data_IF_124871313111
#
_entry.id   IF_124871313111
#
_cell.length_a   1.000
_cell.length_b   1.000
_cell.length_c   1.000
_cell.angle_alpha   90.00
_cell.angle_beta   90.00
_cell.angle_gamma   90.00
#
_symmetry.space_group_name_H-M   'P 1'
#
loop_
_entity.id
_entity.type
_entity.pdbx_description
1 polymer ?
#
# COMPACT_ATOMS: atom_id res chain seq x y z
N UNK A 1 -17.32 8.34 2.42
CA UNK A 1 -18.06 8.72 3.43
C UNK A 1 -18.63 9.87 3.06
N UNK A 2 -20.41 10.19 2.86
CA UNK A 2 -21.11 11.15 3.00
C UNK A 2 -21.27 12.43 3.88
N UNK A 3 -20.54 13.64 2.85
CA UNK A 3 -21.24 14.58 4.23
C UNK A 3 -22.08 14.83 4.61
N UNK A 4 -22.15 15.09 6.24
CA UNK A 4 -23.16 15.61 6.97
C UNK A 4 -24.08 17.02 7.42
N UNK A 5 -24.77 17.30 7.60
CA UNK A 5 -26.05 18.30 7.54
C UNK A 5 -26.11 18.63 9.20
N UNK A 6 -25.67 19.73 9.67
CA UNK A 6 -26.12 19.50 11.22
C UNK A 6 -27.08 20.60 10.97
N UNK A 7 -28.30 21.17 10.91
CA UNK A 7 -29.37 22.03 11.00
C UNK A 7 -29.29 22.16 12.50
N UNK A 8 -29.21 23.55 12.55
CA UNK A 8 -29.45 24.34 14.11
C UNK A 8 -30.79 24.60 14.33
N UNK A 9 -31.10 24.65 15.45
CA UNK A 9 -32.63 25.41 15.85
C UNK A 9 -32.81 26.50 15.88
N UNK A 10 -31.53 27.51 15.29
CA UNK A 10 -31.26 28.63 14.77
C UNK A 10 -30.51 29.20 13.90
N UNK A 11 -31.29 29.72 12.57
CA UNK A 11 -30.91 29.78 11.73
C UNK A 11 -30.00 31.17 11.47
N UNK A 12 -30.51 32.41 12.81
CA UNK A 12 -29.96 33.43 12.67
C UNK A 12 -28.37 34.14 13.07
N UNK A 13 -27.62 34.93 12.06
CA UNK A 13 -26.03 35.07 12.89
C UNK A 13 -25.44 34.32 11.90
N UNK A 14 -25.48 33.38 11.72
CA UNK A 14 -24.47 32.72 10.72
C UNK A 14 -23.88 33.22 9.53
N UNK A 15 -23.18 33.44 9.04
CA UNK A 15 -22.12 33.66 8.01
C UNK A 15 -22.25 32.78 6.84
N UNK A 16 -22.80 32.97 5.61
CA UNK A 16 -22.72 31.61 4.62
C UNK A 16 -21.48 31.66 3.93
N UNK A 17 -21.30 29.97 3.80
CA UNK A 17 -19.84 29.69 3.51
C UNK A 17 -18.19 30.20 4.42
N UNK A 18 -19.12 30.57 5.65
CA UNK A 18 -17.52 30.73 6.48
C UNK A 18 -17.47 29.20 7.09
N UNK A 19 -16.65 28.95 7.41
CA UNK A 19 -15.38 28.33 8.26
C UNK A 19 -15.47 28.73 9.90
N UNK A 20 -15.93 27.42 10.77
CA UNK A 20 -16.66 27.56 12.13
C UNK A 20 -15.81 26.48 12.90
N UNK A 21 -14.86 27.10 13.67
CA UNK A 21 -14.49 25.88 14.33
C UNK A 21 -14.59 25.83 15.87
N UNK A 22 -14.74 24.35 16.47
CA UNK A 22 -15.30 24.42 17.57
C UNK A 22 -14.54 23.18 18.73
N UNK A 23 -14.87 22.84 19.41
CA UNK A 23 -15.08 21.35 20.24
C UNK A 23 -16.63 20.39 20.59
N UNK A 24 -16.51 19.27 20.52
CA UNK A 24 -17.57 18.59 20.72
C UNK A 24 -17.16 17.28 21.91
N UNK A 25 -17.14 17.28 22.56
CA UNK A 25 -16.83 16.40 24.26
C UNK A 25 -15.06 16.75 23.58
N UNK A 26 -14.59 17.56 23.75
CA UNK A 26 -12.77 17.95 23.60
C UNK A 26 -12.35 17.44 22.51
N UNK A 27 -12.94 17.17 21.39
CA UNK A 27 -12.55 17.05 20.28
C UNK A 27 -12.62 18.18 19.22
N UNK A 28 -11.90 18.63 18.63
CA UNK A 28 -12.08 19.51 17.53
C UNK A 28 -12.80 19.13 16.41
N UNK A 29 -13.77 19.79 16.29
CA UNK A 29 -14.71 19.78 14.97
C UNK A 29 -14.44 21.25 14.21
N UNK A 30 -14.86 20.82 12.63
CA UNK A 30 -14.48 22.07 12.03
C UNK A 30 -16.15 21.93 10.80
N UNK A 31 -16.68 23.27 11.07
CA UNK A 31 -18.19 23.23 10.18
C UNK A 31 -18.54 24.56 9.36
N UNK A 32 -19.05 24.65 7.96
CA UNK A 32 -19.06 25.33 7.13
C UNK A 32 -20.78 26.30 7.33
N UNK A 33 -21.16 27.12 7.78
CA UNK A 33 -22.59 27.04 7.75
C UNK A 33 -22.72 27.40 5.96
N UNK A 34 -23.98 26.82 5.29
CA UNK A 34 -24.50 27.07 3.82
C UNK A 34 -25.94 27.10 4.21
N UNK A 35 -26.35 28.69 3.91
CA UNK A 35 -27.41 28.95 4.11
C UNK A 35 -28.67 28.13 2.91
N UNK A 36 -27.99 27.91 2.04
CA UNK A 36 -29.30 27.18 0.81
C UNK A 36 -29.56 25.98 1.90
N UNK A 37 -28.46 25.13 2.69
CA UNK A 37 -29.47 23.77 3.07
C UNK A 37 -29.91 24.29 4.11
N UNK A 38 -29.92 25.65 4.90
CA UNK A 38 -30.11 25.72 6.20
C UNK A 38 -29.37 24.97 7.59
N UNK A 39 -28.41 24.76 7.57
CA UNK A 39 -27.20 24.35 8.32
C UNK A 39 -25.70 24.20 8.20
N UNK A 40 -25.00 23.64 9.02
CA UNK A 40 -23.64 23.53 9.03
C UNK A 40 -23.46 22.22 8.30
N UNK A 41 -22.42 22.28 7.30
CA UNK A 41 -22.19 20.73 6.50
C UNK A 41 -20.66 20.42 7.12
N UNK A 42 -19.83 19.14 7.12
CA UNK A 42 -18.90 18.89 8.02
C UNK A 42 -17.83 19.22 7.34
N UNK A 43 -16.66 19.82 7.51
CA UNK A 43 -15.57 20.15 6.18
C UNK A 43 -14.74 19.09 7.18
N UNK A 44 -15.20 17.93 7.93
CA UNK A 44 -14.16 17.32 8.47
C UNK A 44 -14.66 15.96 8.46
N UNK A 45 -13.97 14.68 8.13
CA UNK A 45 -14.78 13.38 8.61
C UNK A 45 -15.22 13.20 10.30
N UNK A 46 -16.82 13.06 9.82
CA UNK A 46 -17.26 12.82 11.51
C UNK A 46 -17.27 11.86 12.23
N UNK A 47 -16.77 10.77 11.79
CA UNK A 47 -16.76 9.46 12.08
C UNK A 47 -15.21 9.55 12.90
N UNK A 48 -14.56 10.26 12.63
CA UNK A 48 -13.44 11.15 14.00
C UNK A 48 -14.36 11.12 15.04
N UNK A 49 -15.50 11.92 15.44
CA UNK A 49 -15.89 12.40 16.65
C UNK A 49 -16.85 11.43 17.18
N UNK A 50 -17.36 10.22 16.56
CA UNK A 50 -18.18 9.35 17.45
C UNK A 50 -17.16 7.95 17.55
N UNK A 51 -18.12 7.35 18.97
CA UNK A 51 -17.72 5.94 18.71
C UNK A 51 -18.06 4.79 17.83
N UNK A 52 -17.37 3.75 17.91
CA UNK A 52 -18.03 2.57 16.99
C UNK A 52 -19.53 2.44 16.98
N UNK A 53 -20.12 2.77 18.31
CA UNK A 53 -21.30 2.56 18.76
C UNK A 53 -22.28 3.87 18.26
N UNK A 54 -21.66 4.84 18.64
CA UNK A 54 -22.39 5.83 18.15
C UNK A 54 -22.91 6.30 16.93
N UNK A 55 -24.25 6.52 16.59
CA UNK A 55 -24.60 7.17 15.53
C UNK A 55 -24.18 8.62 14.89
N UNK A 56 -24.87 8.94 13.82
CA UNK A 56 -24.90 10.37 13.59
C UNK A 56 -25.87 11.09 14.49
N UNK A 57 -26.89 10.36 15.09
CA UNK A 57 -28.15 10.85 15.85
C UNK A 57 -27.08 11.76 17.46
N UNK A 58 -26.16 11.15 17.73
CA UNK A 58 -25.45 11.42 18.55
C UNK A 58 -25.26 13.12 18.70
N UNK A 59 -25.78 13.73 17.74
CA UNK A 59 -25.20 15.50 17.67
C UNK A 59 -26.54 15.98 18.07
N UNK A 60 -27.71 15.07 17.74
CA UNK A 60 -29.08 15.94 18.23
C UNK A 60 -29.34 16.49 19.64
N UNK A 61 -29.97 17.62 19.47
CA UNK A 61 -29.88 18.34 20.69
C UNK A 61 -28.76 18.28 21.40
N UNK A 62 -27.09 18.79 20.77
CA UNK A 62 -26.07 18.94 21.42
C UNK A 62 -25.56 20.28 21.34
N UNK A 63 -24.86 21.07 22.29
CA UNK A 63 -24.69 22.26 22.19
C UNK A 63 -23.32 22.19 21.42
N UNK A 64 -22.75 22.93 21.12
CA UNK A 64 -21.45 23.66 20.28
C UNK A 64 -21.07 24.97 20.17
N UNK A 65 -20.39 24.88 21.08
CA UNK A 65 -19.29 26.41 20.84
C UNK A 65 -19.05 26.74 19.38
N UNK A 66 -18.77 27.53 18.88
CA UNK A 66 -18.27 27.45 17.59
C UNK A 66 -17.59 28.84 17.28
N UNK A 67 -16.40 29.24 16.49
CA UNK A 67 -15.45 30.70 16.45
C UNK A 67 -15.36 30.44 14.51
N UNK A 68 -15.36 31.91 14.57
CA UNK A 68 -15.27 31.64 12.79
C UNK A 68 -13.81 31.94 12.86
N UNK A 69 -13.20 31.05 11.68
CA UNK A 69 -12.02 31.14 11.50
C UNK A 69 -10.76 32.39 11.18
N UNK A 70 -11.62 33.46 11.27
CA UNK A 70 -11.36 34.48 9.99
C UNK A 70 -11.50 35.58 11.83
N UNK A 71 -12.24 35.24 12.56
CA UNK A 71 -12.98 36.21 13.32
C UNK A 71 -12.95 35.72 15.06
N UNK A 72 -11.47 36.48 15.49
CA UNK A 72 -10.79 35.85 16.88
C UNK A 72 -12.08 36.74 17.69
N UNK A 73 -12.47 35.89 18.73
CA UNK A 73 -13.05 36.00 19.83
C UNK A 73 -14.88 36.02 19.83
N UNK A 74 -15.40 35.92 17.96
CA UNK A 74 -16.71 35.92 17.90
C UNK A 74 -17.30 34.22 18.08
N UNK A 75 -17.63 34.23 19.24
CA UNK A 75 -18.15 32.73 19.59
C UNK A 75 -20.06 32.82 19.34
N UNK A 76 -20.10 31.81 18.81
CA UNK A 76 -21.48 31.73 18.52
C UNK A 76 -21.71 30.12 19.07
N UNK A 77 -23.04 29.86 19.93
CA UNK A 77 -23.33 28.65 20.55
C UNK A 77 -24.40 28.13 19.60
N UNK A 78 -23.97 26.99 18.62
CA UNK A 78 -25.18 26.23 18.03
C UNK A 78 -25.71 24.95 18.55
N UNK A 79 -27.26 24.81 18.76
CA UNK A 79 -27.52 23.99 19.10
C UNK A 79 -28.31 22.72 17.83
N UNK A 80 -28.26 21.67 18.29
CA UNK A 80 -28.11 20.83 16.39
C UNK A 80 -29.50 20.56 16.90
N UNK A 81 -30.60 20.58 16.20
CA UNK A 81 -32.32 19.95 15.85
C UNK A 81 -31.89 18.90 15.05
N UNK A 82 -31.48 18.38 14.26
CA UNK A 82 -31.37 17.53 13.12
C UNK A 82 -29.57 17.36 12.42
N UNK A 83 -30.05 15.81 12.65
CA UNK A 83 -28.96 15.52 11.19
C UNK A 83 -28.92 15.09 9.94
N UNK A 84 -28.81 15.63 8.50
CA UNK A 84 -29.45 15.17 8.01
C UNK A 84 -27.89 14.70 6.55
N UNK A 85 -28.55 13.16 6.00
CA UNK A 85 -27.17 13.34 5.15
C UNK A 85 -27.55 14.34 3.63
N UNK A 86 -26.32 14.60 3.36
CA UNK A 86 -26.41 15.58 2.09
C UNK A 86 -26.65 14.40 0.83
N UNK A 87 -27.80 14.51 0.35
CA UNK A 87 -28.14 13.61 -0.85
C UNK A 87 -27.63 13.70 -2.31
N UNK A 88 -27.60 14.75 -2.50
CA UNK A 88 -26.72 15.20 -3.79
C UNK A 88 -25.59 16.37 -3.44
N UNK A 89 -24.33 16.02 -4.43
CA UNK A 89 -23.39 16.74 -4.20
C UNK A 89 -23.56 18.63 -4.68
N UNK A 90 -23.62 19.48 -3.27
CA UNK A 90 -23.75 20.87 -3.37
C UNK A 90 -23.19 21.28 -4.22
N UNK A 91 -23.08 21.80 -5.36
CA UNK A 91 -22.53 22.54 -6.66
C UNK A 91 -21.21 23.27 -6.42
N UNK A 92 -21.06 23.71 -5.06
CA UNK A 92 -19.97 24.15 -4.17
C UNK A 92 -18.66 23.23 -3.62
N UNK A 93 -19.32 21.81 -3.37
CA UNK A 93 -18.64 21.12 -1.71
C UNK A 93 -18.67 19.72 -2.76
N UNK A 94 -17.40 19.88 -3.27
CA UNK A 94 -16.79 18.25 -3.79
C UNK A 94 -17.06 17.21 -2.70
N UNK A 95 -17.21 15.87 -3.62
CA UNK A 95 -16.88 14.77 -2.90
C UNK A 95 -16.09 14.90 -2.28
N UNK A 96 -16.24 14.44 -0.50
CA UNK A 96 -15.11 14.25 0.08
C UNK A 96 -14.25 13.08 0.14
N UNK A 97 -12.91 13.15 -0.75
CA UNK A 97 -12.66 12.16 -0.64
C UNK A 97 -11.61 12.36 0.58
N UNK A 98 -11.11 11.40 1.72
CA UNK A 98 -10.51 11.30 2.72
C UNK A 98 -8.84 11.35 2.28
N UNK A 99 -8.50 11.07 1.12
CA UNK A 99 -6.90 11.53 0.91
C UNK A 99 -6.55 12.79 0.53
N UNK A 100 -5.55 13.36 1.51
CA UNK A 100 -4.87 14.44 0.99
C UNK A 100 -3.35 14.36 0.79
N UNK A 101 -3.37 15.19 -0.55
CA UNK A 101 -1.95 15.48 -1.33
C UNK A 101 -1.00 15.66 -0.18
N UNK A 102 0.37 15.68 0.06
CA UNK A 102 0.91 16.25 0.74
C UNK A 102 2.12 16.56 -0.18
N UNK A 103 2.72 15.50 -1.38
CA UNK A 103 3.11 15.86 -2.53
C UNK A 103 2.97 15.49 -3.62
N UNK A 104 3.18 16.66 -4.44
CA UNK A 104 2.73 15.70 -6.37
C UNK A 104 4.21 16.55 -6.98
N UNK A 105 4.66 15.33 -7.43
CA UNK A 105 5.84 15.53 -8.62
C UNK A 105 5.57 14.78 -9.60
N UNK A 106 6.01 14.86 -10.95
CA UNK A 106 6.35 13.79 -12.13
C UNK A 106 7.00 12.45 -11.19
N UNK A 107 7.95 12.49 -10.43
CA UNK A 107 8.72 11.31 -9.96
C UNK A 107 8.52 10.96 -8.46
N UNK A 108 7.38 11.90 -7.87
CA UNK A 108 7.05 11.09 -6.73
C UNK A 108 5.96 11.98 -6.38
N UNK A 109 5.07 10.87 -5.44
CA UNK A 109 3.71 11.35 -4.92
C UNK A 109 3.84 11.45 -3.37
N UNK A 110 2.95 12.21 -2.59
CA UNK A 110 2.70 11.46 -0.71
C UNK A 110 1.64 11.81 -0.88
N UNK A 111 0.89 10.84 -0.15
CA UNK A 111 -0.81 11.15 0.30
C UNK A 111 -0.79 10.51 1.70
N UNK A 112 -1.68 11.45 2.19
CA UNK A 112 -2.37 10.89 3.81
C UNK A 112 -3.44 10.27 3.27
N UNK A 113 -3.89 9.04 3.69
CA UNK A 113 -5.24 8.30 3.77
C UNK A 113 -5.33 7.38 4.54
N UNK A 114 -6.97 7.19 4.76
CA UNK A 114 -7.11 6.11 5.64
C UNK A 114 -6.32 5.10 5.69
N UNK A 115 -6.46 4.00 6.74
CA UNK A 115 -5.56 3.14 6.29
C UNK A 115 -5.97 1.66 6.07
N UNK A 116 -7.30 1.91 6.16
CA UNK A 116 -8.54 0.87 5.41
C UNK A 116 -8.10 0.97 4.23
N UNK A 117 -8.11 1.96 3.37
CA UNK A 117 -7.84 2.11 1.63
C UNK A 117 -6.25 1.93 1.51
N UNK A 118 -5.75 2.02 2.22
CA UNK A 118 -3.88 1.96 1.59
C UNK A 118 -3.70 0.97 0.57
N UNK A 119 -4.27 -0.35 0.86
CA UNK A 119 -3.70 -1.76 0.20
C UNK A 119 -4.47 -1.39 -1.44
N UNK A 120 -5.74 -0.99 -1.29
CA UNK A 120 -6.82 -0.51 -2.47
C UNK A 120 -5.38 0.19 -3.18
N UNK A 121 -5.06 1.11 -2.59
CA UNK A 121 -4.41 2.59 -3.26
C UNK A 121 -3.50 2.11 -3.67
N UNK A 122 -2.57 1.31 -3.00
CA UNK A 122 -1.05 0.27 -3.69
C UNK A 122 -2.05 -0.49 -4.71
N UNK A 123 -2.76 -1.61 -4.81
CA UNK A 123 -3.09 -2.14 -6.27
C UNK A 123 -3.28 -1.06 -7.43
N UNK A 124 -4.16 -0.22 -6.76
CA UNK A 124 -4.49 0.95 -8.00
C UNK A 124 -3.06 1.57 -8.56
N UNK A 125 -1.84 1.58 -7.87
CA UNK A 125 -0.79 2.91 -8.38
C UNK A 125 -0.26 1.17 -9.22
N UNK A 126 -0.42 0.26 -8.54
CA UNK A 126 0.48 -1.03 -9.18
C UNK A 126 0.01 -1.66 -10.90
N UNK A 127 -1.61 -1.31 -10.89
CA UNK A 127 -2.00 -1.38 -11.98
C UNK A 127 -1.93 -0.72 -13.14
N UNK A 128 -2.11 0.71 -12.47
CA UNK A 128 -1.63 1.77 -13.46
C UNK A 128 -0.47 2.18 -13.75
N UNK A 129 0.70 1.66 -13.31
CA UNK A 129 1.87 1.34 -13.66
C UNK A 129 1.98 0.23 -14.32
N UNK A 130 1.58 -0.66 -14.68
CA UNK A 130 1.96 -1.91 -15.45
C UNK A 130 0.88 -1.47 -16.89
N UNK A 131 -0.07 -0.69 -16.83
CA UNK A 131 -0.68 -0.23 -18.07
C UNK A 131 0.11 0.71 -18.39
N UNK A 132 0.65 1.62 -18.06
CA UNK A 132 2.12 2.67 -19.07
C UNK A 132 3.18 2.28 -18.94
N UNK A 133 3.85 1.52 -18.17
CA UNK A 133 5.11 1.16 -18.36
C UNK A 133 5.38 -0.32 -18.35
N UNK A 134 4.29 -1.01 -18.45
CA UNK A 134 4.64 -2.61 -18.29
C UNK A 134 5.75 -2.98 -19.44
N UNK A 135 6.70 -1.96 -20.54
CA UNK A 135 7.38 -1.92 -21.43
C UNK A 135 8.62 -1.61 -20.61
N UNK A 136 9.09 -0.86 -19.63
CA UNK A 136 10.28 -0.22 -19.67
C UNK A 136 10.17 -0.70 -17.73
N UNK A 137 9.92 -1.91 -17.79
CA UNK A 137 9.93 -2.39 -16.27
C UNK A 137 11.01 -2.79 -15.14
N UNK A 138 12.32 -2.91 -16.20
CA UNK A 138 13.65 -3.07 -16.31
C UNK A 138 14.36 -1.73 -15.21
N UNK A 139 13.66 -0.28 -16.22
CA UNK A 139 14.61 0.72 -15.40
C UNK A 139 13.79 1.89 -15.23
N UNK A 140 12.06 1.48 -15.07
CA UNK A 140 11.35 3.09 -14.70
C UNK A 140 10.60 1.92 -13.58
N UNK A 141 11.15 1.14 -12.38
CA UNK A 141 10.37 0.90 -11.00
C UNK A 141 9.28 1.37 -10.38
N UNK A 142 8.34 1.28 -9.98
CA UNK A 142 7.87 1.24 -8.98
C UNK A 142 8.06 1.16 -7.67
N UNK A 143 8.37 2.22 -6.55
CA UNK A 143 8.40 2.23 -5.44
C UNK A 143 7.44 2.51 -4.81
N UNK A 144 7.40 2.01 -4.10
CA UNK A 144 5.70 1.69 -2.74
C UNK A 144 6.32 1.91 -1.44
N UNK A 145 5.80 3.12 -0.96
CA UNK A 145 6.32 3.28 0.70
C UNK A 145 4.74 3.33 1.37
N UNK A 146 4.59 2.45 2.62
CA UNK A 146 3.17 2.35 3.31
C UNK A 146 3.54 2.75 4.40
N UNK A 147 3.62 4.16 5.42
CA UNK A 147 3.65 4.29 6.39
C UNK A 147 2.56 4.54 7.46
N UNK A 148 2.01 3.52 8.23
CA UNK A 148 0.94 3.30 8.85
C UNK A 148 0.98 3.35 10.35
N UNK A 149 0.29 4.77 10.90
CA UNK A 149 1.41 5.35 12.38
C UNK A 149 -0.62 5.75 13.55
N UNK A 150 -0.28 5.19 14.12
CA UNK A 150 -1.26 6.06 15.12
C UNK A 150 -1.73 7.34 14.77
N UNK A 151 -3.00 8.35 15.48
CA UNK A 151 -3.50 9.96 15.17
C UNK A 151 -2.05 10.73 16.07
N UNK A 152 -1.89 10.30 17.37
CA UNK A 152 -1.10 10.79 17.88
C UNK A 152 0.27 10.45 18.12
N UNK A 153 1.16 9.91 16.83
CA UNK A 153 1.98 10.30 16.65
C UNK A 153 2.77 11.66 16.42
N UNK A 154 3.86 12.19 16.63
CA UNK A 154 4.11 13.90 16.23
C UNK A 154 4.54 13.15 14.68
N UNK A 155 3.93 14.30 14.13
CA UNK A 155 4.14 14.48 12.22
C UNK A 155 5.75 14.33 11.78
N UNK A 156 6.63 15.18 12.84
CA UNK A 156 7.63 15.05 12.27
C UNK A 156 8.49 13.45 12.56
N UNK A 157 8.10 12.76 13.15
CA UNK A 157 8.57 11.36 13.49
C UNK A 157 8.09 10.63 12.33
N UNK A 158 6.75 10.73 12.19
CA UNK A 158 6.09 10.22 10.48
C UNK A 158 6.73 10.70 9.31
N UNK A 159 7.06 12.04 9.06
CA UNK A 159 8.01 12.46 8.21
C UNK A 159 9.35 11.66 8.08
N UNK A 160 10.41 11.79 8.86
CA UNK A 160 11.28 11.13 9.30
C UNK A 160 11.26 9.70 9.07
N UNK A 161 10.20 8.77 9.38
CA UNK A 161 9.93 7.64 9.19
C UNK A 161 9.40 7.21 7.19
N UNK A 162 8.74 7.82 6.87
CA UNK A 162 8.66 8.14 5.58
C UNK A 162 10.04 8.09 4.95
N UNK A 163 10.82 9.03 4.97
CA UNK A 163 12.18 9.48 4.75
C UNK A 163 12.67 8.05 4.53
N UNK A 164 13.10 7.52 5.58
CA UNK A 164 13.66 6.13 5.91
C UNK A 164 13.28 5.00 5.14
N UNK A 165 12.08 4.82 4.86
CA UNK A 165 11.16 3.87 4.06
C UNK A 165 11.48 4.57 2.75
N UNK A 166 12.02 5.32 2.20
CA UNK A 166 12.13 6.00 0.47
C UNK A 166 13.30 5.49 0.30
N UNK A 167 14.44 5.78 1.54
CA UNK A 167 15.88 5.51 1.19
C UNK A 167 16.10 4.63 0.96
N UNK A 168 14.90 3.75 2.05
CA UNK A 168 14.77 1.95 2.21
C UNK A 168 14.46 0.86 0.43
N UNK A 169 14.07 1.95 0.11
CA UNK A 169 13.50 1.39 -1.42
C UNK A 169 14.70 1.75 -3.13
N UNK A 170 14.76 2.68 -2.33
CA UNK A 170 16.22 3.15 -3.30
C UNK A 170 17.21 1.62 -3.11
N UNK A 171 16.43 0.85 -4.48
CA UNK A 171 17.66 -0.66 -4.81
C UNK A 171 19.13 -0.14 -5.77
N UNK A 172 19.74 -0.93 -5.36
CA UNK A 172 20.74 -0.77 -6.73
C UNK A 172 20.37 -1.97 -8.31
N UNK A 173 20.83 -1.55 -8.77
CA UNK A 173 20.66 -2.69 -10.08
C UNK A 173 21.12 -4.13 -9.65
N UNK A 174 20.47 -4.89 -9.98
CA UNK A 174 20.43 -6.41 -10.42
C UNK A 174 20.20 -6.59 -11.25
N UNK A 175 20.94 -8.58 -11.92
CA UNK A 175 21.21 -9.17 -12.67
C UNK A 175 20.29 -10.35 -13.09
N UNK A 176 19.20 -9.93 -13.67
CA UNK A 176 18.04 -11.26 -13.59
C UNK A 176 18.46 -11.54 -14.66
N UNK A 177 18.51 -13.60 -14.41
CA UNK A 177 18.73 -14.37 -15.07
C UNK A 177 17.45 -14.76 -16.54
N UNK A 178 17.35 -14.71 -17.40
CA UNK A 178 16.37 -15.40 -18.23
C UNK A 178 16.61 -16.58 -18.34
N UNK A 179 15.58 -17.46 -17.70
CA UNK A 179 15.22 -19.15 -17.62
C UNK A 179 14.87 -19.43 -19.18
N UNK A 180 13.63 -18.75 -19.40
CA UNK A 180 12.26 -19.06 -20.39
C UNK A 180 12.13 -18.06 -21.21
N UNK A 181 11.78 -18.15 -22.38
CA UNK A 181 11.17 -17.24 -23.67
C UNK A 181 10.36 -18.15 -24.16
N UNK A 182 9.13 -17.48 -24.33
CA UNK A 182 7.86 -17.80 -24.40
C UNK A 182 6.91 -17.20 -25.65
N UNK A 183 7.45 -17.13 -26.93
CA UNK A 183 6.77 -16.45 -27.72
C UNK A 183 5.48 -16.10 -28.31
N UNK A 184 4.66 -15.73 -28.30
CA UNK A 184 3.08 -15.80 -28.94
C UNK A 184 2.91 -14.32 -29.72
N UNK A 185 1.83 -14.41 -30.60
CA UNK A 185 1.81 -13.48 -31.58
C UNK A 185 1.49 -12.09 -30.86
N UNK A 186 2.31 -11.19 -31.14
CA UNK A 186 2.41 -9.45 -30.33
C UNK A 186 2.99 -9.41 -28.87
N UNK A 187 3.26 -10.55 -28.49
CA UNK A 187 3.77 -10.47 -26.57
C UNK A 187 4.94 -11.86 -26.81
N UNK A 188 5.87 -11.12 -25.68
CA UNK A 188 7.48 -12.29 -25.14
C UNK A 188 6.82 -12.21 -23.79
N UNK A 189 6.38 -13.58 -23.29
CA UNK A 189 6.91 -14.23 -22.26
C UNK A 189 7.95 -14.45 -21.55
N UNK A 190 8.85 -13.25 -20.84
CA UNK A 190 10.09 -13.91 -19.96
C UNK A 190 9.72 -14.90 -18.44
N UNK A 191 10.03 -15.88 -18.02
CA UNK A 191 10.45 -16.41 -16.87
C UNK A 191 11.90 -16.62 -16.83
N UNK A 192 11.77 -15.02 -15.38
CA UNK A 192 13.23 -14.75 -14.80
C UNK A 192 13.57 -15.01 -13.91
N UNK A 193 14.58 -15.40 -13.81
CA UNK A 193 15.52 -16.12 -12.09
C UNK A 193 16.10 -14.47 -11.71
N UNK A 194 15.17 -14.15 -10.22
CA UNK A 194 15.65 -12.57 -9.66
C UNK A 194 17.19 -13.04 -8.82
N UNK A 195 17.89 -12.14 -8.59
CA UNK A 195 18.73 -12.08 -7.36
C UNK A 195 18.51 -12.94 -6.24
N UNK A 196 17.55 -13.24 -5.67
CA UNK A 196 17.30 -13.89 -4.16
C UNK A 196 16.40 -15.17 -4.76
N UNK A 197 16.95 -15.59 -6.15
CA UNK A 197 16.83 -17.23 -6.31
C UNK A 197 15.29 -17.20 -7.08
N UNK A 198 14.54 -16.56 -6.63
CA UNK A 198 12.85 -16.75 -6.96
C UNK A 198 12.87 -16.67 -8.71
N UNK A 199 11.73 -17.10 -8.93
CA UNK A 199 11.19 -16.93 -10.46
C UNK A 199 10.39 -15.80 -10.30
N UNK A 200 10.05 -15.04 -11.41
CA UNK A 200 9.29 -13.94 -11.49
C UNK A 200 8.69 -14.21 -13.18
N UNK A 201 7.46 -14.03 -13.62
CA UNK A 201 7.02 -13.86 -14.73
C UNK A 201 7.13 -12.39 -15.23
N UNK A 202 7.61 -12.32 -16.76
CA UNK A 202 7.44 -11.11 -17.32
C UNK A 202 6.66 -11.14 -18.53
N UNK A 203 5.13 -10.59 -19.01
CA UNK A 203 5.07 -10.13 -20.58
C UNK A 203 5.00 -8.90 -21.00
N UNK A 204 5.63 -9.25 -22.24
CA UNK A 204 6.31 -7.48 -22.95
C UNK A 204 5.84 -7.54 -24.19
N UNK A 205 4.38 -6.63 -24.44
CA UNK A 205 4.13 -6.59 -25.48
C UNK A 205 5.38 -5.80 -26.80
N UNK A 206 4.67 -6.78 -27.60
CA UNK A 206 5.73 -5.89 -28.98
C UNK A 206 4.98 -4.97 -29.87
N UNK A 207 3.37 -4.86 -29.68
CA UNK A 207 2.67 -3.93 -30.68
C UNK A 207 2.31 -3.08 -29.88
N UNK A 208 2.30 -1.75 -30.26
CA UNK A 208 1.53 -0.65 -29.65
C UNK A 208 0.08 -0.94 -29.77
N UNK A 209 -0.81 -0.23 -28.82
CA UNK A 209 -2.26 -0.56 -28.88
C UNK A 209 -3.06 0.05 -30.07
N UNK A 210 -2.67 0.21 -31.47
CA UNK A 210 -3.14 0.23 -32.49
C UNK A 210 -2.87 -1.01 -33.70
N UNK A 211 -1.87 -1.84 -33.08
CA UNK A 211 -1.67 -2.83 -33.91
C UNK A 211 -0.15 -2.92 -34.38
N UNK A 212 0.53 -1.51 -34.42
CA UNK A 212 1.91 -1.40 -35.15
C UNK A 212 3.25 -2.15 -34.36
N UNK A 213 4.22 -2.59 -34.77
CA UNK A 213 5.13 -3.27 -34.68
C UNK A 213 5.94 -1.87 -33.77
N UNK A 214 6.33 -2.19 -32.16
CA UNK A 214 6.86 -1.16 -31.16
C UNK A 214 8.51 -1.90 -31.33
N UNK A 215 9.23 -0.57 -32.33
CA UNK A 215 10.23 -0.53 -32.54
C UNK A 215 11.31 0.01 -31.33
N UNK A 216 10.35 0.76 -30.35
CA UNK A 216 11.29 2.11 -29.70
C UNK A 216 11.16 1.30 -28.20
N UNK A 217 10.20 1.04 -27.34
CA UNK A 217 10.62 0.52 -26.16
C UNK A 217 11.18 -1.08 -25.64
N UNK A 218 9.96 -1.93 -26.66
CA UNK A 218 10.60 -3.48 -26.03
C UNK A 218 12.46 -4.25 -26.20
N UNK A 219 12.91 -3.11 -25.15
CA UNK A 219 14.58 -3.24 -25.21
C UNK A 219 14.82 -3.29 -23.86
N UNK A 220 15.37 -4.22 -23.41
CA UNK A 220 16.29 -4.55 -21.58
C UNK A 220 17.68 -4.16 -22.24
N UNK A 221 18.52 -3.61 -20.80
CA UNK A 221 19.81 -3.61 -20.71
C UNK A 221 20.19 -5.31 -20.55
N UNK A 222 21.00 -5.55 -21.72
CA UNK A 222 21.88 -6.61 -20.87
C UNK A 222 23.22 -6.88 -20.31
N UNK A 223 23.18 -7.76 -19.42
CA UNK A 223 25.03 -7.97 -18.89
C UNK A 223 26.15 -7.54 -19.73
N UNK A 224 25.79 -8.70 -21.13
CA UNK A 224 26.56 -8.88 -22.59
C UNK A 224 26.91 -7.66 -22.99
N UNK A 225 28.14 -7.08 -23.59
CA UNK A 225 28.38 -6.49 -24.17
C UNK A 225 28.88 -5.86 -25.85
N UNK A 226 28.45 -7.60 -26.25
CA UNK A 226 28.32 -7.55 -27.38
C UNK A 226 27.44 -7.34 -28.36
N UNK A 227 27.52 -6.54 -29.75
CA UNK A 227 26.08 -6.46 -30.30
C UNK A 227 25.73 -7.99 -31.26
N UNK A 228 24.86 -8.91 -30.95
CA UNK A 228 24.57 -10.21 -31.45
C UNK A 228 23.66 -10.13 -32.57
N UNK A 229 22.36 -8.64 -32.55
CA UNK A 229 21.54 -9.50 -32.82
C UNK A 229 21.57 -7.53 -34.06
N UNK A 230 20.70 -7.81 -35.29
CA UNK A 230 20.45 -6.36 -36.39
C UNK A 230 19.71 -5.52 -35.31
N UNK A 231 18.85 -5.38 -34.84
CA UNK A 231 18.27 -4.75 -33.42
C UNK A 231 19.04 -4.10 -32.37
N UNK A 232 19.90 -5.05 -31.83
CA UNK A 232 20.83 -4.69 -31.02
C UNK A 232 21.35 -3.22 -31.06
N UNK A 233 21.69 -2.36 -29.71
CA UNK A 233 22.30 -1.29 -29.80
C UNK A 233 22.85 -0.86 -28.73
N UNK A 234 24.50 -0.04 -28.79
CA UNK A 234 24.92 -0.25 -27.76
C UNK A 234 24.67 1.68 -27.11
N UNK A 235 24.48 1.76 -26.16
CA UNK A 235 24.96 3.01 -25.65
C UNK A 235 26.11 3.25 -25.65
N UNK A 236 26.36 5.23 -25.48
CA UNK A 236 27.52 5.50 -26.09
C UNK A 236 28.72 4.91 -24.67
N UNK A 237 28.17 4.64 -23.40
CA UNK A 237 28.87 4.30 -22.10
C UNK A 237 29.11 2.42 -22.53
N UNK A 238 28.74 2.07 -23.22
CA UNK A 238 28.89 0.77 -23.67
C UNK A 238 28.13 -0.69 -23.39
N UNK A 239 26.78 0.18 -22.78
CA UNK A 239 25.75 -0.93 -22.35
C UNK A 239 25.05 -1.10 -23.28
N UNK A 240 24.67 -2.14 -23.56
CA UNK A 240 23.76 -3.17 -24.91
C UNK A 240 22.54 -2.98 -24.91
N UNK A 241 22.01 -2.60 -25.79
CA UNK A 241 20.12 -2.57 -25.39
C UNK A 241 19.76 -3.65 -26.39
N UNK A 242 18.93 -4.93 -25.65
CA UNK A 242 18.53 -5.99 -26.89
C UNK A 242 17.19 -5.71 -26.72
N UNK A 243 16.59 -5.81 -28.01
CA UNK A 243 15.37 -6.05 -28.30
C UNK A 243 14.44 -7.41 -27.40
N UNK A 244 13.33 -6.78 -26.62
CA UNK A 244 12.89 -8.82 -25.96
C UNK A 244 13.34 -9.80 -26.64
N UNK A 245 12.52 -9.91 -27.94
CA UNK A 245 12.22 -10.83 -28.62
C UNK A 245 13.96 -11.81 -29.14
N UNK A 246 14.60 -11.01 -28.83
CA UNK A 246 15.56 -11.83 -29.32
C UNK A 246 16.63 -12.72 -28.11
N UNK A 247 16.20 -11.85 -27.06
CA UNK A 247 16.53 -13.19 -25.38
C UNK A 247 16.33 -14.19 -25.97
N UNK A 248 17.79 -14.82 -25.14
CA UNK A 248 17.34 -16.38 -25.09
C UNK A 248 18.01 -17.01 -23.57
N UNK A 249 17.76 -17.91 -22.91
CA UNK A 249 18.06 -18.53 -21.94
C UNK A 249 19.38 -18.65 -21.44
N UNK A 250 19.58 -18.06 -20.85
CA UNK A 250 21.00 -17.53 -19.97
C UNK A 250 21.41 -16.03 -20.12
N UNK A 251 20.61 -15.39 -20.99
CA UNK A 251 20.86 -14.02 -20.76
C UNK A 251 20.91 -13.14 -19.31
N UNK A 252 21.52 -12.59 -19.02
CA UNK A 252 21.61 -11.41 -17.75
C UNK A 252 20.82 -10.19 -18.37
N UNK A 253 19.53 -9.49 -17.95
CA UNK A 253 19.00 -8.71 -17.51
C UNK A 253 19.12 -7.62 -16.70
N UNK A 254 19.63 -6.58 -16.66
CA UNK A 254 19.91 -5.16 -15.76
C UNK A 254 18.86 -4.53 -15.77
N UNK A 255 18.52 -4.83 -14.13
CA UNK A 255 16.97 -4.72 -13.72
C UNK A 255 17.20 -3.57 -12.57
N UNK A 256 16.44 -2.51 -12.40
CA UNK A 256 16.14 -1.37 -11.18
C UNK A 256 15.04 -2.05 -10.92
N UNK A 257 14.90 -3.19 -9.60
CA UNK A 257 13.10 -3.49 -9.02
C UNK A 257 12.40 -2.87 -9.03
N UNK A 258 11.35 -3.06 -9.09
CA UNK A 258 10.24 -2.19 -8.63
C UNK A 258 9.73 -2.88 -6.96
N UNK A 259 9.97 -2.27 -5.77
CA UNK A 259 10.15 -2.49 -4.59
C UNK A 259 8.58 -1.65 -3.81
N UNK A 260 8.46 -2.76 -2.66
CA UNK A 260 7.37 -2.39 -1.70
C UNK A 260 8.35 -2.19 -0.25
N UNK A 261 7.73 -1.16 1.02
CA UNK A 261 8.16 -1.45 1.89
C UNK A 261 6.85 -1.06 2.83
N UNK A 262 6.48 -2.04 3.92
CA UNK A 262 5.17 -0.49 4.94
C UNK A 262 5.54 -1.23 6.19
N UNK A 263 5.54 0.01 7.15
CA UNK A 263 6.18 0.08 8.30
C UNK A 263 4.83 0.62 9.12
N UNK A 264 4.95 0.04 10.27
CA UNK A 264 3.44 0.28 11.53
C UNK A 264 4.44 1.36 12.19
N UNK A 265 4.49 2.85 12.60
CA UNK A 265 5.29 3.01 13.91
C UNK A 265 4.21 3.11 14.84
N UNK A 266 4.37 2.02 15.88
CA UNK A 266 3.27 1.75 17.01
C UNK A 266 4.25 2.11 17.83
N UNK A 267 5.73 2.77 17.87
CA UNK A 267 6.38 3.25 19.03
C UNK A 267 7.33 4.37 17.61
N UNK A 268 7.67 5.35 18.60
CA UNK A 268 8.93 6.52 17.58
C UNK A 268 10.31 5.62 17.33
N UNK A 269 10.71 4.60 18.12
CA UNK A 269 11.86 3.60 18.12
C UNK A 269 11.35 3.03 16.44
N UNK A 270 10.06 2.43 16.12
CA UNK A 270 9.81 2.01 14.85
C UNK A 270 10.25 2.41 13.70
N UNK A 271 10.53 4.06 13.65
CA UNK A 271 10.94 4.63 12.63
C UNK A 271 12.86 4.21 12.25
N UNK A 272 13.15 3.34 12.44
CA UNK A 272 14.66 2.89 12.70
C UNK A 272 14.51 1.28 12.06
N UNK A 273 13.33 0.99 11.73
CA UNK A 273 12.58 -0.37 11.66
C UNK A 273 14.00 -0.88 10.70
N UNK A 274 14.93 -1.85 10.27
CA UNK A 274 15.79 -2.26 9.62
C UNK A 274 15.47 -3.31 8.73
N UNK A 275 14.21 -3.58 8.77
CA UNK A 275 13.60 -4.64 7.74
C UNK A 275 13.53 -4.14 6.36
N UNK A 276 14.06 -4.77 5.39
CA UNK A 276 14.84 -4.85 3.97
C UNK A 276 13.17 -4.27 3.33
N UNK A 277 13.08 -3.87 2.17
CA UNK A 277 12.19 -3.96 1.24
C UNK A 277 11.91 -4.99 0.49
N UNK A 278 10.74 -5.51 0.09
CA UNK A 278 10.40 -6.43 -1.18
C UNK A 278 10.21 -6.10 -1.83
N UNK A 279 10.18 -7.08 -3.27
CA UNK A 279 10.04 -6.84 -4.65
C UNK A 279 8.41 -6.39 -4.24
N UNK A 280 8.17 -5.30 -5.38
CA UNK A 280 6.85 -4.91 -5.61
C UNK A 280 5.80 -6.55 -5.91
N UNK A 281 6.19 -7.39 -6.63
CA UNK A 281 5.21 -7.76 -7.44
C UNK A 281 5.06 -9.20 -5.68
N UNK A 282 6.13 -9.06 -5.01
CA UNK A 282 5.48 -9.93 -3.66
C UNK A 282 4.09 -9.30 -2.73
N UNK A 283 3.79 -7.89 -3.02
CA UNK A 283 2.72 -7.57 -2.70
C UNK A 283 1.63 -8.31 -3.27
N UNK A 284 1.56 -8.76 -4.52
CA UNK A 284 0.25 -9.25 -4.88
C UNK A 284 0.01 -10.87 -4.20
N UNK A 285 1.46 -11.57 -3.99
CA UNK A 285 1.23 -12.97 -3.35
C UNK A 285 0.61 -12.62 -1.68
N UNK A 286 1.54 -11.29 -0.94
CA UNK A 286 0.90 -11.22 0.40
C UNK A 286 -0.57 -11.06 0.48
N UNK A 287 -1.10 -10.51 -0.36
CA UNK A 287 -3.01 -10.42 -0.79
C UNK A 287 -3.19 -11.41 -0.73
N UNK A 288 -2.64 -12.69 -1.76
CA UNK A 288 -3.59 -13.80 -1.73
C UNK A 288 -3.40 -14.60 -0.41
N UNK A 289 -1.67 -14.57 -0.09
CA UNK A 289 -2.19 -15.31 0.90
C UNK A 289 -2.83 -15.20 2.42
N UNK A 290 -3.20 -13.50 2.41
CA UNK A 290 -3.89 -13.32 3.35
C UNK A 290 -5.48 -13.77 3.19
N UNK A 291 -6.09 -13.97 1.64
CA UNK A 291 -7.06 -14.41 1.43
C UNK A 291 -6.88 -15.53 1.43
N UNK A 292 -6.24 -16.45 1.28
CA UNK A 292 -5.93 -18.39 1.87
C UNK A 292 -6.42 -18.36 3.67
N UNK A 293 -5.37 -17.32 3.99
CA UNK A 293 -5.81 -17.17 5.50
C UNK A 293 -7.00 -16.81 5.86
N UNK A 294 -8.13 -15.77 5.29
CA UNK A 294 -9.20 -15.67 5.74
C UNK A 294 -10.29 -16.39 5.66
N UNK A 295 -9.46 -18.02 4.43
CA UNK A 295 -10.81 -18.89 4.65
C UNK A 295 -10.49 -19.95 4.82
N UNK A 296 -9.39 -20.52 5.53
CA UNK A 296 -8.81 -21.81 6.18
C UNK A 296 -8.46 -21.64 7.53
N UNK A 297 -7.95 -20.45 7.99
CA UNK A 297 -8.14 -20.00 9.59
C UNK A 297 -9.58 -20.37 10.18
N UNK A 298 -9.04 -21.28 10.98
CA UNK A 298 -10.38 -21.73 12.15
C UNK A 298 -10.58 -20.69 13.30
N UNK A 299 -10.04 -19.60 13.52
CA UNK A 299 -10.21 -18.74 13.94
C UNK A 299 -9.57 -17.53 14.44
N UNK A 300 -9.45 -16.40 14.55
CA UNK A 300 -8.64 -15.18 15.13
C UNK A 300 -8.10 -15.61 16.46
N UNK A 301 -8.10 -16.60 16.88
CA UNK A 301 -7.33 -16.93 18.31
C UNK A 301 -6.16 -17.79 17.57
N UNK A 302 -6.28 -18.84 16.30
CA UNK A 302 -5.67 -19.96 15.98
C UNK A 302 -4.08 -19.10 15.28
N UNK A 303 -4.61 -18.01 14.28
CA UNK A 303 -3.82 -16.96 13.50
C UNK A 303 -3.00 -16.33 14.40
N UNK A 304 -3.40 -15.77 16.08
CA UNK A 304 -2.29 -15.18 17.32
C UNK A 304 -1.50 -16.10 17.30
N UNK A 305 -1.45 -17.54 17.49
CA UNK A 305 -1.08 -18.44 17.68
C UNK A 305 -0.13 -18.29 16.81
N UNK A 306 -0.40 -19.04 15.70
CA UNK A 306 0.14 -19.33 14.75
C UNK A 306 1.22 -18.39 14.65
N UNK A 307 1.05 -16.76 14.57
CA UNK A 307 1.83 -15.83 14.48
C UNK A 307 3.14 -16.04 15.55
N UNK A 308 2.71 -15.97 17.00
CA UNK A 308 3.85 -16.19 18.00
C UNK A 308 4.58 -17.22 17.63
N UNK A 309 3.92 -18.24 17.39
CA UNK A 309 4.91 -19.44 17.39
C UNK A 309 5.91 -19.39 15.95
N UNK A 310 5.79 -18.76 15.16
CA UNK A 310 6.68 -18.34 14.22
C UNK A 310 7.39 -17.26 13.83
N UNK A 311 7.29 -16.28 15.28
CA UNK A 311 7.62 -15.47 15.66
C UNK A 311 9.50 -15.90 16.42
N UNK A 312 8.90 -16.82 17.45
CA UNK A 312 9.44 -18.02 18.39
C UNK A 312 10.64 -18.63 17.82
N UNK A 313 10.20 -19.41 16.22
CA UNK A 313 11.02 -20.35 15.38
C UNK A 313 12.07 -19.08 14.78
N UNK A 314 11.34 -18.02 14.57
CA UNK A 314 12.30 -17.32 13.64
C UNK A 314 13.41 -16.66 14.86
N UNK A 315 13.22 -16.17 15.91
CA UNK A 315 14.58 -16.56 17.37
C UNK A 315 15.23 -17.25 17.38
N UNK A 316 14.64 -18.42 17.76
CA UNK A 316 15.20 -19.60 18.00
C UNK A 316 16.38 -20.26 17.03
N UNK A 317 16.05 -19.90 16.24
CA UNK A 317 16.49 -20.53 14.40
C UNK A 317 17.46 -19.52 13.83
N UNK A 318 17.70 -18.33 14.43
CA UNK A 318 18.62 -17.59 14.31
C UNK A 318 19.97 -17.68 14.66
N UNK A 319 21.25 -18.03 14.22
CA UNK A 319 22.56 -18.20 14.35
C UNK A 319 22.55 -16.95 15.35
N UNK A 320 23.63 -16.96 16.11
CA UNK A 320 24.41 -15.48 17.02
C UNK A 320 25.15 -14.35 15.73
N UNK A 321 25.07 -15.09 14.49
CA UNK A 321 25.83 -14.43 13.41
C UNK A 321 24.97 -13.84 12.56
N UNK A 322 23.06 -14.09 12.43
CA UNK A 322 22.24 -13.61 11.34
C UNK A 322 21.93 -14.17 10.70
N UNK A 323 22.14 -15.29 10.76
CA UNK A 323 22.31 -16.44 9.81
C UNK A 323 21.42 -17.77 10.05
N UNK A 324 20.59 -18.44 9.11
CA UNK A 324 19.44 -19.43 9.80
C UNK A 324 20.72 -20.35 9.95
N UNK A 325 19.77 -21.16 11.16
CA UNK A 325 20.81 -21.93 11.94
C UNK A 325 20.53 -23.05 11.64
N UNK A 326 19.15 -23.68 10.71
CA UNK A 326 18.82 -25.21 10.35
C UNK A 326 19.01 -25.32 9.16
N UNK A 327 18.87 -26.58 8.61
CA UNK A 327 18.98 -26.86 7.03
C UNK A 327 17.75 -26.36 6.57
N UNK A 328 17.92 -26.32 5.28
CA UNK A 328 16.46 -25.28 4.10
C UNK A 328 15.12 -26.53 4.17
N UNK A 329 15.87 -27.69 4.44
CA UNK A 329 14.49 -28.80 4.21
C UNK A 329 13.80 -28.88 5.80
N UNK A 330 14.84 -29.21 6.25
CA UNK A 330 14.15 -28.56 7.71
C UNK A 330 13.30 -27.82 8.59
N UNK A 331 13.58 -26.74 8.14
CA UNK A 331 13.06 -25.30 8.19
C UNK A 331 11.15 -25.32 7.70
N UNK A 332 11.49 -25.86 6.36
CA UNK A 332 10.45 -26.24 5.66
C UNK A 332 9.32 -26.84 6.36
N UNK A 333 9.65 -28.03 6.50
CA UNK A 333 9.11 -29.36 7.14
C UNK A 333 8.94 -29.04 8.51
N UNK A 334 9.75 -28.00 9.28
CA UNK A 334 8.91 -27.63 10.53
C UNK A 334 7.78 -26.72 10.24
N UNK A 335 7.83 -25.57 9.41
CA UNK A 335 6.45 -24.43 9.09
C UNK A 335 5.64 -25.59 8.66
N UNK A 336 6.23 -25.96 7.62
CA UNK A 336 4.72 -27.40 7.30
C UNK A 336 3.75 -27.61 8.18
N UNK A 337 4.76 -28.33 9.04
CA UNK A 337 3.91 -28.94 10.66
C UNK A 337 3.07 -28.12 11.42
N UNK A 338 3.95 -26.74 11.83
CA UNK A 338 3.06 -25.56 12.67
C UNK A 338 1.96 -25.21 11.69
N UNK A 339 1.91 -24.62 10.24
CA UNK A 339 0.86 -24.77 10.07
C UNK A 339 -0.24 -25.75 10.04
N UNK A 340 0.19 -27.06 9.62
CA UNK A 340 -0.93 -28.01 9.79
C UNK A 340 -1.72 -27.97 11.14
N UNK A 341 -0.81 -28.07 12.04
CA UNK A 341 -1.36 -27.80 13.65
C UNK A 341 -2.06 -26.59 13.75
N UNK A 342 -1.87 -25.52 13.65
CA UNK A 342 -2.72 -24.41 13.57
C UNK A 342 -3.96 -23.85 12.94
N UNK A 343 -3.82 -24.29 11.95
CA UNK A 343 -4.59 -23.77 10.94
C UNK A 343 -5.43 -25.20 10.52
N UNK A 344 -4.86 -26.47 10.66
CA UNK A 344 -6.12 -27.43 10.65
C UNK A 344 -6.25 -27.54 8.78
N UNK A 345 -5.22 -26.98 8.41
CA UNK A 345 -5.63 -27.32 6.56
C UNK A 345 -4.39 -28.49 6.35
N UNK A 346 -5.29 -28.94 5.06
CA UNK A 346 -4.84 -30.03 4.29
C UNK A 346 -4.33 -29.92 3.00
N UNK A 347 -3.32 -30.77 2.16
CA UNK A 347 -3.57 -30.48 0.89
C UNK A 347 -2.56 -29.47 0.45
N UNK A 348 -3.38 -28.85 -0.54
CA UNK A 348 -2.55 -27.58 -1.85
C UNK A 348 -2.43 -26.26 -0.35
N UNK A 349 -3.67 -26.06 0.52
CA UNK A 349 -3.44 -24.87 0.76
C UNK A 349 -2.30 -24.45 1.77
N UNK A 350 -2.02 -26.00 2.67
CA UNK A 350 -0.86 -26.15 3.38
C UNK A 350 0.16 -25.97 2.37
N UNK A 351 0.67 -26.45 1.81
CA UNK A 351 2.00 -26.71 0.67
C UNK A 351 1.86 -24.94 0.17
N UNK A 352 1.01 -23.96 -0.24
CA UNK A 352 0.85 -22.81 -0.75
C UNK A 352 1.45 -21.77 0.64
N UNK A 353 1.06 -21.98 1.67
CA UNK A 353 1.28 -21.23 2.64
C UNK A 353 2.91 -21.55 3.66
N UNK A 354 3.23 -22.72 3.48
CA UNK A 354 4.48 -23.40 3.60
C UNK A 354 5.80 -22.71 2.98
N UNK A 355 5.22 -22.88 1.49
CA UNK A 355 6.16 -21.53 0.41
C UNK A 355 6.05 -20.35 0.83
N UNK A 356 4.85 -19.78 1.51
CA UNK A 356 4.26 -18.51 1.58
C UNK A 356 5.37 -18.02 2.91
N UNK A 357 5.42 -19.27 3.76
CA UNK A 357 6.26 -19.11 5.21
C UNK A 357 7.75 -18.90 5.12
N UNK A 358 8.44 -19.85 3.93
CA UNK A 358 9.57 -20.11 3.88
C UNK A 358 10.47 -18.59 2.94
N UNK A 359 9.55 -18.33 2.56
CA UNK A 359 9.60 -16.77 1.88
C UNK A 359 9.35 -15.54 2.17
N UNK A 360 9.26 -15.74 3.95
CA UNK A 360 8.54 -15.05 4.74
C UNK A 360 7.58 -13.67 4.86
N UNK A 361 6.70 -14.23 3.45
CA UNK A 361 5.52 -13.65 2.67
C UNK A 361 4.36 -13.79 3.42
N UNK A 362 4.61 -15.02 4.49
CA UNK A 362 3.18 -15.30 5.26
C UNK A 362 2.97 -14.48 6.83
N UNK A 363 4.52 -14.53 7.35
CA UNK A 363 4.58 -13.57 8.43
C UNK A 363 4.44 -11.79 8.38
N UNK A 364 4.70 -11.45 6.79
CA UNK A 364 4.58 -9.99 6.26
C UNK A 364 2.95 -9.90 6.14
N UNK A 365 1.95 -10.83 5.80
CA UNK A 365 0.54 -10.93 5.67
C UNK A 365 0.20 -10.61 6.92
N UNK A 366 0.44 -11.51 8.02
CA UNK A 366 0.39 -11.59 9.28
C UNK A 366 0.06 -9.87 9.93
N UNK A 367 1.55 -9.73 9.85
CA UNK A 367 2.55 -8.63 10.33
C UNK A 367 1.28 -7.52 9.97
N UNK A 368 1.03 -7.56 8.80
CA UNK A 368 0.46 -6.30 7.74
C UNK A 368 -1.10 -6.55 8.18
N UNK A 369 -1.73 -6.88 7.96
CA UNK A 369 -3.12 -7.46 8.04
C UNK A 369 -3.46 -7.37 9.71
N UNK A 370 -3.09 -8.27 10.79
CA UNK A 370 -3.54 -8.32 12.22
C UNK A 370 -2.89 -7.18 13.00
N UNK A 371 -1.82 -6.46 12.58
CA UNK A 371 -0.81 -5.24 13.22
C UNK A 371 -1.21 -4.37 13.15
N UNK A 372 -1.27 -3.87 11.41
CA UNK A 372 -1.40 -2.40 11.15
C UNK A 372 -3.37 -2.12 10.64
N UNK A 373 -3.66 -2.90 9.88
CA UNK A 373 -4.79 -3.04 9.85
C UNK A 373 -6.29 -3.62 10.92
N UNK A 374 -5.38 -4.14 11.72
CA UNK A 374 -6.39 -4.70 12.96
C UNK A 374 -7.36 -5.68 12.01
N UNK A 375 -7.33 -6.16 11.16
CA UNK A 375 -8.41 -7.17 10.37
C UNK A 375 -8.18 -8.56 11.39
N UNK A 376 -9.20 -8.79 11.08
CA UNK A 376 -9.89 -10.68 12.07
C UNK A 376 -10.36 -11.19 10.83
N UNK A 377 -10.17 -12.49 10.72
CA UNK A 377 -10.37 -13.43 10.19
C UNK A 377 -11.99 -14.00 10.31
#
# INVERSE_FOLDING_TARGET
>A
MRRRVLVPKDHNGWKDMALYDGRWHGRQISLVYVRSLGGFVTASNLARLLRPEESHDAFKNEQITLEEEDSFGQQGTVTVNQVRELQQPYAHLAVYHPVIPVEISPLRFRVLAPLEAASECVDLSVAWWRDHFARLWDRFPLHVGVVSFPRLVPYQAVVEAVRNVEDALIGKEETWQVQEVERRAGVVALRLRRRDGRETIRVVPLTLPDGREDVFYPYVAVEDREVRFPRDFQHPQGQVYRHVANLRPGDGIRVSPARVKTLFLDSTAARFDAKRSRYLEDWAQMREVWRLLQRVAPSQTALRRLRSELARLEMDWQSPAGGPAAPPDLWRDTLCGVLANHLEVQRVALETLTEAAVQSTLQWALDWHMTALKESV
#
